data_IF_629524450865
#
_entry.id   IF_629524450865
#
_cell.length_a   1.000
_cell.length_b   1.000
_cell.length_c   1.000
_cell.angle_alpha   90.00
_cell.angle_beta   90.00
_cell.angle_gamma   90.00
#
_symmetry.space_group_name_H-M   'P 1'
#
loop_
_entity.id
_entity.type
_entity.pdbx_description
1 polymer ?
#
# COMPACT_ATOMS: atom_id res chain seq x y z
N UNK A 1 1.07 -14.90 1.25
CA UNK A 1 1.73 -13.98 0.96
C UNK A 1 0.72 -12.51 1.00
N UNK A 2 1.10 -11.15 1.46
CA UNK A 2 0.72 -10.33 2.07
C UNK A 2 1.12 -9.10 1.57
N UNK A 3 1.21 -8.30 0.82
CA UNK A 3 1.41 -7.09 0.60
C UNK A 3 0.77 -5.90 1.10
N UNK A 4 1.79 -5.07 2.12
CA UNK A 4 1.04 -3.67 2.52
C UNK A 4 2.14 -2.11 2.29
N UNK A 5 1.38 -1.30 1.16
CA UNK A 5 2.29 -0.16 1.02
C UNK A 5 1.68 0.97 2.11
N UNK A 6 2.49 1.49 2.85
CA UNK A 6 2.31 2.34 3.55
C UNK A 6 2.82 3.69 3.21
N UNK A 7 1.71 4.66 2.68
CA UNK A 7 1.47 6.14 2.47
C UNK A 7 1.50 7.06 3.65
N UNK A 8 1.57 8.37 2.89
CA UNK A 8 1.18 9.56 3.34
C UNK A 8 0.78 10.49 2.22
N UNK A 9 -0.23 11.15 3.12
CA UNK A 9 -0.88 12.59 2.06
C UNK A 9 0.12 13.60 1.58
N UNK A 10 0.93 13.94 2.22
CA UNK A 10 1.57 14.73 1.98
C UNK A 10 3.06 14.46 1.22
N UNK A 11 3.38 12.93 1.03
CA UNK A 11 4.17 12.41 0.44
C UNK A 11 4.61 12.68 -0.64
N UNK A 12 5.85 13.73 -1.53
CA UNK A 12 6.02 13.58 -2.93
C UNK A 12 6.32 12.46 -3.81
N UNK A 13 6.78 11.63 -2.59
CA UNK A 13 7.39 10.16 -3.49
C UNK A 13 6.32 9.11 -3.25
N UNK A 14 5.61 9.52 -2.61
CA UNK A 14 3.91 8.30 -2.80
C UNK A 14 2.90 7.97 -3.96
N UNK A 15 2.96 8.98 -4.44
CA UNK A 15 2.42 8.47 -6.06
C UNK A 15 3.14 8.02 -7.11
N UNK A 16 4.22 8.11 -6.71
CA UNK A 16 5.58 6.87 -7.39
C UNK A 16 5.06 5.28 -7.03
N UNK A 17 4.97 5.73 -5.59
CA UNK A 17 5.40 3.77 -5.08
C UNK A 17 3.83 3.26 -5.31
N UNK A 18 2.52 3.85 -5.45
CA UNK A 18 1.30 3.88 -5.60
C UNK A 18 1.11 3.18 -6.90
N UNK A 19 1.89 3.72 -7.76
CA UNK A 19 1.89 3.39 -9.50
C UNK A 19 2.67 2.08 -9.67
N UNK A 20 3.49 1.99 -9.16
CA UNK A 20 4.67 1.13 -8.97
C UNK A 20 3.78 -0.48 -8.28
N UNK A 21 3.44 0.06 -7.11
CA UNK A 21 2.61 -1.74 -6.26
C UNK A 21 1.21 -1.62 -7.46
N UNK A 22 0.85 -0.54 -7.98
CA UNK A 22 -0.62 -1.16 -8.91
C UNK A 22 -0.39 -1.75 -10.05
N UNK A 23 0.58 -1.41 -10.61
CA UNK A 23 1.61 -1.82 -11.87
C UNK A 23 1.89 -3.58 -11.55
N UNK A 24 2.74 -3.70 -10.53
CA UNK A 24 3.23 -5.23 -10.35
C UNK A 24 1.81 -5.94 -10.24
N UNK A 25 1.06 -5.47 -8.78
CA UNK A 25 -0.21 -6.82 -8.84
C UNK A 25 -0.73 -6.61 -10.49
N UNK A 26 -1.25 -5.89 -10.90
CA UNK A 26 -1.66 -5.88 -12.03
C UNK A 26 -0.77 -6.80 -13.17
N UNK A 27 0.67 -7.19 -13.43
CA UNK A 27 1.08 -8.42 -13.45
C UNK A 27 1.07 -9.81 -13.40
N UNK A 28 1.15 -9.43 -11.79
CA UNK A 28 0.86 -10.70 -10.87
C UNK A 28 -0.51 -11.07 -10.88
N UNK A 29 -1.30 -10.76 -11.32
CA UNK A 29 -3.06 -10.72 -11.17
C UNK A 29 -3.73 -10.53 -9.58
N UNK A 30 -3.20 -9.63 -8.96
CA UNK A 30 -3.50 -9.65 -7.46
C UNK A 30 -4.42 -8.82 -7.60
N UNK A 31 -5.45 -8.85 -6.53
CA UNK A 31 -6.40 -7.99 -6.27
C UNK A 31 -5.89 -7.19 -5.08
N UNK A 32 -6.84 -5.73 -4.56
CA UNK A 32 -6.51 -4.77 -3.63
C UNK A 32 -7.33 -5.28 -2.84
N UNK A 33 -7.04 -4.89 -1.43
CA UNK A 33 -7.89 -6.26 -0.59
C UNK A 33 -7.95 -7.29 -0.23
N UNK A 34 -7.00 -8.08 -1.09
CA UNK A 34 -6.98 -9.49 -0.77
C UNK A 34 -5.26 -9.89 -0.70
N UNK A 35 -4.55 -9.45 -2.03
CA UNK A 35 -3.33 -9.59 -2.09
C UNK A 35 -2.16 -8.54 -1.76
N UNK A 36 -2.88 -7.45 -1.90
CA UNK A 36 -2.32 -5.92 -1.49
C UNK A 36 -3.54 -5.37 -0.88
N UNK A 37 -2.71 -4.57 -0.05
CA UNK A 37 -3.65 -3.13 0.87
C UNK A 37 -2.68 -1.93 0.75
N UNK A 38 -2.87 -0.68 0.77
CA UNK A 38 -2.20 0.67 0.64
C UNK A 38 -3.12 0.95 2.14
N UNK A 39 -2.34 1.28 3.35
CA UNK A 39 -2.26 2.06 4.10
C UNK A 39 -1.93 3.90 4.35
N UNK A 40 -2.78 4.32 5.00
CA UNK A 40 -2.29 5.43 5.08
C UNK A 40 -2.10 6.09 6.52
N UNK A 41 -0.96 6.36 6.76
CA UNK A 41 -0.05 6.32 8.05
C UNK A 41 -0.58 7.91 8.86
N UNK A 42 -0.78 9.16 8.02
CA UNK A 42 -1.98 10.38 8.42
C UNK A 42 -3.00 10.24 8.01
N UNK A 43 -4.10 9.37 7.64
CA UNK A 43 -5.29 8.92 7.46
C UNK A 43 -6.31 8.52 8.91
N UNK A 44 -5.53 9.01 9.76
CA UNK A 44 -6.40 8.50 11.35
C UNK A 44 -7.60 9.64 11.66
N UNK A 45 -7.41 11.07 10.92
CA UNK A 45 -8.63 11.68 10.49
C UNK A 45 -9.62 11.66 9.81
N UNK A 46 -8.84 11.35 8.57
CA UNK A 46 -9.85 10.59 7.20
C UNK A 46 -11.37 9.72 7.59
N UNK A 47 -12.02 10.30 7.00
CA UNK A 47 -13.53 9.28 7.31
C UNK A 47 -13.51 8.29 6.17
N UNK A 48 -14.09 7.08 6.40
CA UNK A 48 -14.21 6.43 5.11
C UNK A 48 -15.22 6.99 4.25
N UNK A 49 -15.04 6.72 2.88
CA UNK A 49 -16.36 7.09 1.76
C UNK A 49 -14.85 7.44 0.63
N UNK A 50 -16.00 8.06 -0.38
CA UNK A 50 -15.61 8.24 -2.03
C UNK A 50 -14.50 9.83 -1.67
N UNK A 51 -13.29 9.85 -1.82
CA UNK A 51 -12.54 11.00 -1.40
C UNK A 51 -11.41 11.13 -3.34
N UNK A 52 -10.59 12.06 -2.71
CA UNK A 52 -9.76 13.06 -3.83
C UNK A 52 -8.16 12.64 -3.19
N UNK A 53 -7.39 11.81 -3.95
CA UNK A 53 -5.74 11.87 -3.60
C UNK A 53 -5.03 12.26 -4.64
N UNK A 54 -4.22 13.30 -4.96
CA UNK A 54 -3.34 13.21 -6.18
C UNK A 54 -4.40 13.77 -7.28
N UNK A 55 -5.21 14.38 -7.27
CA UNK A 55 -6.30 14.58 -8.14
C UNK A 55 -6.92 13.26 -8.48
N UNK A 56 -6.90 11.80 -8.36
CA UNK A 56 -7.43 10.95 -8.83
C UNK A 56 -8.40 10.37 -7.67
N UNK A 57 -9.43 9.69 -7.80
CA UNK A 57 -10.68 9.47 -7.05
C UNK A 57 -10.05 8.15 -6.43
N UNK A 58 -10.33 8.31 -5.05
CA UNK A 58 -10.12 7.25 -3.82
C UNK A 58 -11.07 6.78 -2.89
N UNK A 59 -11.34 5.63 -2.59
CA UNK A 59 -11.91 4.96 -2.13
C UNK A 59 -11.15 4.31 -0.43
N UNK A 60 -11.73 5.54 0.58
CA UNK A 60 -11.31 5.37 1.71
C UNK A 60 -11.83 4.64 2.69
N UNK A 61 -11.82 3.53 3.08
CA UNK A 61 -11.87 2.58 3.84
C UNK A 61 -11.10 1.88 5.09
N UNK A 62 -12.44 1.41 6.03
CA UNK A 62 -11.75 1.17 7.44
C UNK A 62 -10.93 -0.25 7.34
N UNK A 63 -11.52 -1.23 6.46
CA UNK A 63 -11.19 -2.81 6.69
C UNK A 63 -10.30 -3.13 4.83
N UNK A 64 -9.84 -3.76 4.60
CA UNK A 64 -9.54 -4.70 3.49
C UNK A 64 -11.09 -5.21 2.95
N UNK A 65 -11.55 -6.16 3.74
CA UNK A 65 -12.88 -6.69 3.23
C UNK A 65 -13.73 -5.41 2.67
N UNK A 66 -13.95 -4.36 2.83
CA UNK A 66 -14.95 -3.50 1.86
C UNK A 66 -13.78 -3.19 0.91
N UNK A 67 -12.92 -3.55 0.06
CA UNK A 67 -11.95 -3.23 -0.93
C UNK A 67 -12.85 -4.23 -2.09
N UNK A 68 -13.59 -3.77 -2.79
CA UNK A 68 -14.17 -4.35 -3.90
C UNK A 68 -13.61 -4.11 -5.64
N UNK A 69 -13.37 -4.41 -6.42
CA UNK A 69 -12.47 -4.24 -7.75
C UNK A 69 -13.60 -2.53 -8.03
N UNK A 70 -14.76 -2.62 -8.01
CA UNK A 70 -15.19 -1.33 -8.35
C UNK A 70 -14.73 -0.02 -7.52
N UNK A 71 -14.27 -0.20 -6.32
CA UNK A 71 -14.02 0.63 -4.91
C UNK A 71 -12.44 0.81 -5.36
N UNK A 72 -11.91 0.29 -6.43
CA UNK A 72 -10.10 0.49 -6.40
C UNK A 72 -9.79 2.19 -7.48
N UNK A 73 -8.80 2.85 -7.03
CA UNK A 73 -7.91 2.75 -6.17
C UNK A 73 -8.41 2.65 -4.73
N UNK A 74 -8.08 1.63 -3.58
CA UNK A 74 -8.78 2.16 -2.17
C UNK A 74 -7.54 2.01 -1.06
N UNK A 75 -7.50 2.85 0.11
CA UNK A 75 -6.69 2.97 1.35
C UNK A 75 -7.29 2.80 2.42
N UNK A 76 -6.42 2.24 2.99
CA UNK A 76 -7.38 2.14 4.57
C UNK A 76 -6.72 3.46 5.58
N UNK A 77 -7.69 4.21 6.00
CA UNK A 77 -7.82 5.04 6.88
C UNK A 77 -9.09 4.70 8.08
N UNK A 78 -8.80 5.55 9.27
CA UNK A 78 -9.43 5.98 10.08
C UNK A 78 -8.93 5.32 11.67
N UNK A 79 -8.40 4.47 11.30
CA UNK A 79 -6.75 3.97 12.42
C UNK A 79 -5.50 4.50 12.17
N UNK A 80 -4.87 4.93 13.29
CA UNK A 80 -3.81 5.45 13.71
C UNK A 80 -2.68 4.16 13.04
N UNK A 81 -2.28 3.83 11.57
CA UNK A 81 -1.05 3.12 10.82
C UNK A 81 0.08 3.42 11.10
N UNK A 82 0.69 4.44 11.77
CA UNK A 82 1.86 4.55 12.25
C UNK A 82 2.32 3.80 13.16
N UNK A 83 1.41 3.50 14.31
CA UNK A 83 2.08 2.43 14.99
C UNK A 83 2.74 0.97 14.79
N UNK A 84 1.53 0.77 13.57
CA UNK A 84 1.46 -0.67 13.23
C UNK A 84 3.08 -0.25 11.87
N UNK A 85 3.20 0.44 11.30
CA UNK A 85 3.98 0.82 10.40
C UNK A 85 5.63 0.80 11.41
N UNK A 86 5.66 1.14 12.59
CA UNK A 86 6.59 0.70 13.73
C UNK A 86 6.94 -0.48 13.57
N UNK A 87 6.45 -1.26 14.16
CA UNK A 87 6.60 -2.85 14.21
C UNK A 87 6.99 -3.32 12.94
N UNK A 88 7.04 -2.77 11.86
CA UNK A 88 7.84 -3.39 10.59
C UNK A 88 8.99 -2.14 10.46
N UNK A 89 9.59 -1.62 11.35
CA UNK A 89 10.59 -0.36 11.34
C UNK A 89 10.24 0.39 10.01
N UNK A 90 9.36 0.68 9.75
CA UNK A 90 8.79 1.38 8.54
C UNK A 90 8.69 2.83 9.25
N UNK A 91 10.19 3.69 9.08
CA UNK A 91 10.30 5.40 10.14
C UNK A 91 10.09 6.06 8.93
N UNK A 92 9.52 5.64 7.71
CA UNK A 92 9.20 6.94 6.59
C UNK A 92 8.49 5.90 5.65
N UNK A 93 7.69 7.21 5.29
CA UNK A 93 6.59 6.91 3.38
C UNK A 93 7.62 7.35 2.43
N UNK A 94 7.01 6.64 1.09
CA UNK A 94 6.67 5.33 1.08
C UNK A 94 7.37 4.55 1.86
N UNK A 95 6.61 2.84 2.22
CA UNK A 95 7.27 1.97 2.48
C UNK A 95 6.62 0.77 2.05
N UNK A 96 6.83 -0.54 1.32
CA UNK A 96 6.51 -1.75 1.17
C UNK A 96 7.08 -2.92 2.30
N UNK A 97 6.26 -3.67 2.74
CA UNK A 97 5.90 -4.59 4.00
C UNK A 97 5.72 -5.85 3.27
N UNK A 98 6.63 -6.88 3.17
CA UNK A 98 5.71 -8.13 2.66
C UNK A 98 5.86 -9.47 3.45
N UNK A 99 4.76 -9.94 3.84
CA UNK A 99 5.05 -11.00 4.69
C UNK A 99 5.43 -10.70 6.27
N UNK A 100 5.35 -9.09 6.24
CA UNK A 100 5.32 -8.57 7.86
C UNK A 100 7.38 -8.23 7.94
N UNK A 101 7.98 -8.11 6.70
CA UNK A 101 9.38 -7.74 6.36
C UNK A 101 9.24 -6.63 5.77
N UNK A 102 9.67 -5.36 5.98
CA UNK A 102 9.63 -4.43 5.73
C UNK A 102 11.09 -4.06 4.47
N UNK A 103 10.59 -4.29 3.09
CA UNK A 103 11.07 -4.82 1.97
C UNK A 103 12.07 -3.25 1.32
N UNK A 104 11.06 -2.14 1.17
CA UNK A 104 11.48 -1.24 1.11
C UNK A 104 11.35 0.14 1.81
N UNK A 105 12.07 0.90 2.20
CA UNK A 105 11.40 2.37 3.19
C UNK A 105 11.83 3.38 2.79
N UNK A 106 10.87 4.18 3.10
CA UNK A 106 11.21 5.71 2.40
C UNK A 106 12.17 6.04 0.82
N UNK A 107 11.74 4.92 0.34
CA UNK A 107 12.23 4.88 -1.42
C UNK A 107 10.88 4.50 -1.95
N UNK A 108 11.12 4.65 -3.40
CA UNK A 108 10.07 4.10 -4.32
C UNK A 108 11.10 3.12 -5.33
N UNK A 109 10.91 1.44 -5.00
CA UNK A 109 11.60 0.68 -5.79
C UNK A 109 10.98 0.91 -7.41
N UNK A 110 11.59 0.27 -8.35
CA UNK A 110 11.38 0.14 -9.52
C UNK A 110 10.36 -0.91 -9.91
N UNK A 111 10.16 -1.31 -10.68
CA UNK A 111 8.84 -2.31 -11.15
C UNK A 111 10.01 -3.41 -10.81
N UNK A 112 10.96 -3.35 -11.74
CA UNK A 112 11.76 -4.92 -11.60
C UNK A 112 12.18 -5.01 -10.24
N UNK A 113 12.67 -4.63 -9.44
CA UNK A 113 13.15 -4.62 -8.28
C UNK A 113 12.05 -5.49 -6.59
N UNK A 114 10.48 -4.28 -7.32
CA UNK A 114 9.48 -4.86 -6.75
C UNK A 114 9.10 -6.44 -7.01
N UNK A 115 9.13 -6.68 -8.36
CA UNK A 115 8.57 -7.99 -8.89
C UNK A 115 9.52 -8.91 -8.03
N UNK A 116 10.90 -8.57 -8.60
CA UNK A 116 12.08 -9.37 -8.02
C UNK A 116 11.47 -9.60 -6.54
N UNK A 117 11.68 -9.05 -5.64
CA UNK A 117 11.68 -9.14 -4.32
C UNK A 117 10.20 -9.98 -3.93
N UNK A 118 9.33 -9.81 -4.78
CA UNK A 118 7.80 -10.70 -4.32
C UNK A 118 8.59 -11.88 -4.78
N UNK A 119 9.23 -12.38 -6.34
CA UNK A 119 9.35 -13.10 -6.97
C UNK A 119 10.17 -14.71 -5.51
N UNK A 120 11.00 -14.01 -5.28
CA UNK A 120 11.94 -14.42 -4.06
C UNK A 120 11.35 -15.07 -2.86
N UNK A 121 10.35 -14.22 -2.17
CA UNK A 121 9.46 -14.36 -1.57
C UNK A 121 8.40 -15.92 -1.80
N UNK A 122 7.97 -15.86 -3.12
CA UNK A 122 7.52 -16.81 -3.50
C UNK A 122 7.66 -18.48 -4.02
N UNK A 123 9.13 -18.06 -4.54
CA UNK A 123 9.87 -19.42 -4.31
C UNK A 123 10.62 -19.77 -3.42
N UNK A 124 10.81 -19.60 -1.89
CA UNK A 124 10.73 -19.40 -0.58
C UNK A 124 9.87 -20.46 -0.37
N UNK A 125 8.66 -20.33 -0.38
CA UNK A 125 7.30 -21.36 0.04
C UNK A 125 6.92 -22.41 -1.20
#
# INVERSE_FOLDING_TARGET
MKLILYTGILCPKCPAARKVVREVAKELGWKEGKDFVEKLIDGANLKPGEGELEGEKYFFVNSPEEITPEKTPAALVGEDFSLEALTYQVASTPSIVIDEEAVFVGEVPSKEELLKAIRERLNEN
#
